data_IF_255254808590
#
_entry.id   IF_255254808590
#
_cell.length_a   1.000
_cell.length_b   1.000
_cell.length_c   1.000
_cell.angle_alpha   90.00
_cell.angle_beta   90.00
_cell.angle_gamma   90.00
#
_symmetry.space_group_name_H-M   'P 1'
#
loop_
_entity.id
_entity.type
_entity.pdbx_description
1 polymer ?
#
# COMPACT_ATOMS: atom_id res chain seq x y z
N UNK A 1 18.44 -23.73 3.78
CA UNK A 1 18.12 -22.85 2.87
C UNK A 1 18.79 -22.71 1.68
N UNK A 2 17.66 -22.46 1.13
CA UNK A 2 17.85 -22.02 -0.73
C UNK A 2 18.82 -20.54 -0.24
N UNK A 3 19.90 -20.33 -1.03
CA UNK A 3 20.85 -18.71 -0.76
C UNK A 3 19.46 -18.26 -1.11
N UNK A 4 19.42 -17.16 -0.48
CA UNK A 4 18.81 -15.60 -1.18
C UNK A 4 18.96 -15.37 -1.77
N UNK A 5 18.47 -15.35 -3.37
CA UNK A 5 19.47 -14.31 -4.59
C UNK A 5 18.40 -13.41 -5.14
N UNK A 6 19.28 -11.95 -5.02
CA UNK A 6 18.40 -10.71 -5.62
C UNK A 6 19.10 -10.42 -6.72
N UNK A 7 18.24 -9.39 -6.81
CA UNK A 7 18.94 -8.57 -7.79
C UNK A 7 19.78 -7.65 -7.22
N UNK A 8 21.04 -7.31 -8.22
CA UNK A 8 22.32 -6.69 -7.47
C UNK A 8 21.73 -5.57 -6.92
N UNK A 9 21.28 -4.51 -7.62
CA UNK A 9 20.74 -3.24 -6.28
C UNK A 9 19.95 -3.62 -5.29
N UNK A 10 18.97 -4.71 -4.97
CA UNK A 10 18.09 -5.14 -4.25
C UNK A 10 18.78 -5.60 -3.17
N UNK A 11 20.22 -6.79 -3.36
CA UNK A 11 21.17 -6.89 -2.58
C UNK A 11 22.08 -5.93 -1.77
N UNK A 12 21.88 -5.24 -2.88
CA UNK A 12 23.30 -3.86 -2.30
C UNK A 12 22.33 -2.89 -0.93
N UNK A 13 21.12 -3.04 -1.26
CA UNK A 13 20.10 -2.17 -0.32
C UNK A 13 20.19 -2.90 0.92
N UNK A 14 19.60 -4.56 0.72
CA UNK A 14 19.96 -5.95 1.82
C UNK A 14 20.80 -5.68 2.66
N UNK A 15 22.30 -5.62 2.14
CA UNK A 15 23.54 -5.56 2.66
C UNK A 15 23.80 -4.35 3.70
N UNK A 16 23.19 -3.10 3.07
CA UNK A 16 23.24 -1.88 3.76
C UNK A 16 22.29 -1.95 5.25
N UNK A 17 20.81 -2.46 4.73
CA UNK A 17 19.85 -2.53 5.68
C UNK A 17 19.69 -3.59 7.00
N UNK A 18 20.99 -4.44 6.67
CA UNK A 18 21.25 -5.79 7.42
C UNK A 18 22.33 -5.07 8.51
N UNK A 19 22.91 -3.71 8.97
CA UNK A 19 23.74 -3.50 9.67
C UNK A 19 23.00 -2.35 10.67
N UNK A 20 23.75 -2.66 11.83
CA UNK A 20 23.01 -2.06 13.14
C UNK A 20 23.28 -0.73 13.24
N UNK A 21 22.34 0.06 13.76
CA UNK A 21 21.83 0.24 14.40
C UNK A 21 20.35 -0.22 13.13
N UNK A 22 19.50 -1.45 13.40
CA UNK A 22 18.19 -1.32 13.13
C UNK A 22 17.33 -1.07 13.05
N UNK A 23 16.32 -0.82 12.24
CA UNK A 23 15.39 0.38 11.98
C UNK A 23 13.98 0.39 13.21
N UNK A 24 14.21 -0.52 14.14
CA UNK A 24 13.05 -0.38 15.19
C UNK A 24 14.30 0.05 16.02
N UNK A 25 15.66 -0.44 16.09
CA UNK A 25 16.39 0.37 17.33
C UNK A 25 16.48 1.81 17.39
N UNK A 26 16.32 2.51 16.23
CA UNK A 26 16.38 3.64 15.59
C UNK A 26 15.19 4.56 16.83
N UNK A 27 14.23 3.98 17.16
CA UNK A 27 12.63 4.48 17.73
C UNK A 27 12.15 5.04 16.82
N UNK A 28 10.89 5.93 16.67
CA UNK A 28 10.05 5.98 15.83
C UNK A 28 10.48 7.51 15.00
N UNK A 29 10.71 8.53 15.56
CA UNK A 29 11.72 9.60 15.06
C UNK A 29 13.13 8.98 14.03
N UNK A 30 13.75 8.10 14.38
CA UNK A 30 15.00 8.44 13.68
C UNK A 30 14.79 7.21 12.75
N UNK A 31 13.49 6.15 13.03
CA UNK A 31 13.05 5.54 11.76
C UNK A 31 12.75 6.33 10.60
N UNK A 32 11.28 7.52 10.57
CA UNK A 32 10.86 8.17 10.05
C UNK A 32 11.98 8.54 8.55
N UNK A 33 12.73 9.71 9.70
CA UNK A 33 14.09 10.34 9.29
C UNK A 33 14.66 9.06 8.41
N UNK A 34 15.38 8.16 8.69
CA UNK A 34 15.77 7.51 7.68
C UNK A 34 15.35 7.14 6.75
N UNK A 35 14.11 6.69 6.75
CA UNK A 35 12.84 6.44 5.19
C UNK A 35 13.03 8.24 4.06
N UNK A 36 13.14 8.93 5.18
CA UNK A 36 13.03 9.80 4.48
C UNK A 36 14.64 10.06 3.63
N UNK A 37 15.40 9.99 4.37
CA UNK A 37 16.95 10.21 3.86
C UNK A 37 16.87 9.24 2.39
N UNK A 38 16.67 7.43 2.72
CA UNK A 38 16.51 6.66 1.96
C UNK A 38 16.21 6.99 0.38
N UNK A 39 14.92 8.02 0.65
CA UNK A 39 14.08 8.52 -0.62
C UNK A 39 14.77 9.85 -1.04
N UNK A 40 15.10 10.80 -0.18
CA UNK A 40 15.58 12.10 -0.58
C UNK A 40 16.65 11.77 -1.59
N UNK A 41 17.41 10.94 -1.89
CA UNK A 41 18.53 10.79 -3.04
C UNK A 41 17.72 11.36 -4.48
N UNK A 42 18.39 11.72 -5.57
CA UNK A 42 17.64 12.73 -6.62
C UNK A 42 17.36 11.44 -7.42
N UNK A 43 15.94 11.48 -8.14
CA UNK A 43 15.81 10.09 -8.91
C UNK A 43 14.47 10.93 -9.74
N UNK A 44 14.52 10.64 -11.01
CA UNK A 44 13.27 11.38 -11.94
C UNK A 44 12.35 10.93 -11.18
N UNK A 45 11.55 11.41 -11.89
CA UNK A 45 9.63 11.50 -11.78
C UNK A 45 9.23 12.04 -12.33
N UNK A 46 7.73 11.54 -13.41
CA UNK A 46 7.23 12.79 -13.75
C UNK A 46 6.45 13.67 -13.12
N UNK A 47 6.54 14.82 -14.05
CA UNK A 47 5.58 16.11 -13.70
C UNK A 47 4.17 15.50 -13.43
N UNK A 48 3.37 16.35 -12.77
CA UNK A 48 1.88 16.61 -12.20
C UNK A 48 2.00 17.80 -12.01
N UNK A 49 0.61 17.63 -12.56
CA UNK A 49 -0.05 19.11 -10.96
C UNK A 49 -0.34 18.50 -9.68
N UNK A 50 -0.15 18.84 -8.90
CA UNK A 50 -0.57 18.91 -7.61
C UNK A 50 -1.25 20.09 -6.62
N UNK A 51 -2.35 19.70 -5.29
CA UNK A 51 -3.25 20.50 -4.72
C UNK A 51 -3.16 19.60 -3.25
N UNK A 52 -3.34 20.16 -2.51
CA UNK A 52 -3.47 19.96 -1.05
C UNK A 52 -4.98 20.13 -0.89
N UNK A 53 -5.46 19.54 0.45
CA UNK A 53 -6.72 19.76 0.66
C UNK A 53 -6.14 19.20 2.27
N UNK A 54 -7.27 19.58 3.43
CA UNK A 54 -8.09 18.53 4.22
C UNK A 54 -9.19 18.04 4.22
N UNK A 55 -9.58 16.88 4.51
CA UNK A 55 -10.46 15.73 4.64
C UNK A 55 -11.10 15.55 6.16
N UNK A 56 -12.44 16.40 6.19
CA UNK A 56 -12.74 16.01 7.60
C UNK A 56 -13.45 14.47 7.62
N UNK A 57 -12.78 13.70 9.16
CA UNK A 57 -12.90 12.31 9.53
C UNK A 57 -13.36 12.64 11.22
N UNK A 58 -14.29 11.40 11.20
CA UNK A 58 -14.74 11.39 12.57
C UNK A 58 -13.46 11.19 13.98
N UNK A 59 -12.58 10.58 13.30
CA UNK A 59 -11.00 10.25 13.99
C UNK A 59 -10.63 11.53 14.05
N UNK A 60 -10.62 12.74 13.44
CA UNK A 60 -9.33 13.63 12.96
C UNK A 60 -9.06 13.66 11.45
N UNK A 61 -9.72 14.99 11.36
CA UNK A 61 -9.02 15.87 9.93
C UNK A 61 -7.75 14.91 9.02
N UNK A 62 -7.84 14.61 8.12
CA UNK A 62 -6.67 14.18 6.94
C UNK A 62 -6.26 15.09 6.04
N UNK A 63 -4.38 15.07 6.04
CA UNK A 63 -4.10 15.99 4.79
C UNK A 63 -4.04 14.73 3.84
N UNK A 64 -4.59 15.56 2.72
CA UNK A 64 -5.27 14.79 1.27
C UNK A 64 -4.31 15.59 0.24
N UNK A 65 -3.37 15.00 -0.39
CA UNK A 65 -2.45 15.64 -1.51
C UNK A 65 -2.64 14.74 -2.64
N UNK A 66 -3.19 15.64 -3.88
CA UNK A 66 -4.19 15.14 -5.45
C UNK A 66 -3.25 15.23 -6.63
N UNK A 67 -2.80 14.70 -7.12
CA UNK A 67 -1.86 14.73 -8.23
C UNK A 67 -3.08 14.57 -9.36
N UNK A 68 -2.31 15.30 -10.14
CA UNK A 68 -3.09 14.55 -11.37
C UNK A 68 -2.09 14.68 -13.03
N UNK A 69 -2.12 14.36 -14.16
CA UNK A 69 -1.34 14.53 -14.84
C UNK A 69 -1.58 15.57 -15.68
N UNK A 70 -0.50 16.22 -15.89
CA UNK A 70 0.06 17.83 -16.36
C UNK A 70 -0.96 17.91 -18.00
N UNK A 71 -1.76 18.51 -17.70
CA UNK A 71 -2.60 19.46 -18.71
C UNK A 71 -4.03 18.62 -19.25
N UNK A 72 -3.84 17.96 -18.11
CA UNK A 72 -5.12 17.29 -18.09
C UNK A 72 -6.66 18.14 -18.34
N UNK A 73 -7.66 17.56 -18.51
CA UNK A 73 -8.83 18.19 -18.94
C UNK A 73 -10.10 17.74 -18.87
N UNK A 74 -11.07 17.71 -17.86
CA UNK A 74 -12.06 17.18 -17.72
C UNK A 74 -12.02 16.02 -16.21
N UNK A 75 -13.17 15.38 -15.89
CA UNK A 75 -13.14 14.57 -14.90
C UNK A 75 -12.26 13.57 -15.16
N UNK A 76 -11.54 13.53 -14.16
CA UNK A 76 -10.58 11.89 -14.15
C UNK A 76 -10.92 11.14 -13.11
N UNK A 77 -10.84 9.38 -14.07
CA UNK A 77 -11.00 8.53 -13.01
C UNK A 77 -9.55 8.55 -11.77
N UNK A 78 -10.35 7.71 -10.55
CA UNK A 78 -9.22 8.30 -9.29
C UNK A 78 -8.93 6.76 -8.82
N UNK A 79 -7.58 6.87 -8.27
CA UNK A 79 -6.95 6.08 -7.58
C UNK A 79 -6.82 6.77 -5.96
N UNK A 80 -7.81 6.13 -4.96
CA UNK A 80 -7.40 6.33 -3.58
C UNK A 80 -5.82 5.47 -3.22
N UNK A 81 -5.08 6.22 -3.07
CA UNK A 81 -3.94 5.66 -2.63
C UNK A 81 -3.42 5.75 -1.16
N UNK A 82 -3.23 4.57 -0.44
CA UNK A 82 -2.71 4.56 0.77
C UNK A 82 -1.51 4.10 0.81
N UNK A 83 -0.41 4.77 1.71
CA UNK A 83 1.18 4.49 1.62
C UNK A 83 1.19 3.48 2.68
N UNK A 84 2.42 2.90 2.04
CA UNK A 84 3.16 1.79 3.11
C UNK A 84 3.95 2.48 4.30
N UNK A 85 4.96 1.57 4.94
CA UNK A 85 5.92 2.20 6.28
C UNK A 85 5.75 1.47 7.24
N UNK A 86 4.73 0.40 7.78
CA UNK A 86 4.49 0.03 9.02
C UNK A 86 3.92 0.65 9.78
N UNK A 87 3.00 1.30 9.31
CA UNK A 87 2.21 2.54 10.15
C UNK A 87 2.96 3.57 10.84
N UNK A 88 4.19 3.62 10.84
CA UNK A 88 5.32 3.90 11.94
C UNK A 88 5.42 5.33 10.42
N UNK A 89 6.03 4.64 9.38
CA UNK A 89 6.94 5.41 8.48
C UNK A 89 5.91 6.11 7.41
N UNK A 90 6.34 6.64 6.11
CA UNK A 90 5.78 7.03 5.20
C UNK A 90 5.50 8.41 5.36
N UNK A 91 4.85 8.81 4.23
CA UNK A 91 4.42 10.12 4.12
C UNK A 91 4.79 10.72 2.85
N UNK A 92 4.04 11.73 2.09
CA UNK A 92 3.82 12.02 0.78
C UNK A 92 5.04 12.29 -0.31
N UNK A 93 6.39 12.16 0.69
CA UNK A 93 7.83 12.77 0.23
C UNK A 93 8.16 11.24 -0.73
N UNK A 94 8.60 10.43 0.66
CA UNK A 94 8.86 8.93 0.34
C UNK A 94 8.12 8.15 -0.60
N UNK A 95 7.11 8.52 -0.75
CA UNK A 95 6.28 7.36 -2.02
C UNK A 95 6.01 8.53 -3.27
N UNK A 96 6.54 9.96 -3.25
CA UNK A 96 6.07 10.59 -4.42
C UNK A 96 6.66 10.46 -5.61
N UNK A 97 7.63 9.68 -5.68
CA UNK A 97 7.80 9.08 -6.84
C UNK A 97 6.95 7.52 -7.37
N UNK A 98 6.90 6.56 -7.11
CA UNK A 98 5.79 5.69 -7.15
C UNK A 98 4.39 6.52 -7.68
N UNK A 99 3.49 6.97 -6.52
CA UNK A 99 2.35 7.82 -7.16
C UNK A 99 2.49 8.63 -8.03
N UNK A 100 3.80 9.60 -8.32
CA UNK A 100 3.37 10.38 -9.89
C UNK A 100 3.67 9.07 -10.96
N UNK A 101 4.31 7.94 -10.86
CA UNK A 101 4.44 7.47 -12.00
C UNK A 101 2.92 6.42 -12.35
N UNK A 102 2.52 5.85 -11.18
CA UNK A 102 1.44 5.55 -10.90
C UNK A 102 0.35 6.87 -11.73
N UNK A 103 0.07 7.69 -11.07
CA UNK A 103 -0.59 9.07 -11.84
C UNK A 103 -0.43 9.36 -13.45
N UNK A 104 0.66 9.33 -14.19
CA UNK A 104 1.10 9.74 -15.32
C UNK A 104 0.68 8.63 -15.91
N UNK A 105 1.22 6.96 -15.51
CA UNK A 105 1.15 6.02 -16.25
C UNK A 105 -0.29 5.54 -16.67
N UNK A 106 -1.29 6.04 -15.60
CA UNK A 106 -2.39 5.13 -15.18
C UNK A 106 -3.02 6.56 -16.19
N UNK A 107 -2.96 7.77 -16.13
CA UNK A 107 -3.96 8.49 -17.16
C UNK A 107 -5.18 8.67 -15.74
N UNK A 108 -4.61 8.59 -14.34
CA UNK A 108 -5.51 9.00 -13.32
C UNK A 108 -5.20 10.02 -12.77
N UNK A 109 -6.24 10.70 -11.72
CA UNK A 109 -6.31 11.62 -10.61
C UNK A 109 -5.97 10.62 -9.59
N UNK A 110 -4.79 10.85 -8.52
CA UNK A 110 -4.06 10.21 -7.48
C UNK A 110 -4.41 10.66 -6.10
N UNK A 111 -5.56 10.83 -5.19
CA UNK A 111 -5.31 10.86 -4.06
C UNK A 111 -4.73 10.13 -3.00
N UNK A 112 -3.72 11.33 -2.64
CA UNK A 112 -3.02 10.33 -1.48
C UNK A 112 -3.28 11.11 -0.01
N UNK A 113 -3.26 9.94 0.65
CA UNK A 113 -3.93 10.33 2.01
C UNK A 113 -3.06 10.14 3.27
N UNK A 114 -2.52 11.65 3.40
CA UNK A 114 -1.05 11.69 4.33
C UNK A 114 -2.08 11.16 5.63
N UNK A 115 -2.25 9.80 6.61
CA UNK A 115 -2.83 9.67 7.45
C UNK A 115 -2.02 9.77 8.61
N UNK A 116 -2.73 10.11 9.77
CA UNK A 116 -2.10 10.28 11.03
C UNK A 116 -1.62 8.96 11.67
N UNK A 117 -0.12 8.97 11.88
CA UNK A 117 0.68 7.86 11.76
C UNK A 117 1.17 7.04 13.41
N UNK A 118 1.22 5.53 13.31
CA UNK A 118 1.47 5.39 14.44
C UNK A 118 2.87 5.70 15.25
N UNK A 119 3.17 5.38 16.97
CA UNK A 119 2.21 5.27 17.61
C UNK A 119 1.01 6.07 18.20
N UNK A 120 1.46 7.47 17.83
CA UNK A 120 0.69 8.38 17.83
C UNK A 120 -0.69 8.23 17.34
N UNK A 121 -1.05 7.83 16.21
CA UNK A 121 -2.66 7.64 16.22
C UNK A 121 -2.68 5.64 16.18
N UNK A 122 -3.51 4.69 16.91
CA UNK A 122 -3.28 3.56 16.84
C UNK A 122 -4.70 3.51 15.63
N UNK A 123 -4.74 1.88 15.65
CA UNK A 123 -5.85 1.08 14.93
C UNK A 123 -7.11 1.86 15.82
N UNK A 124 -8.46 2.65 15.31
CA UNK A 124 -8.39 2.39 13.23
C UNK A 124 -8.46 3.59 12.75
N UNK A 125 -7.54 5.11 13.91
CA UNK A 125 -7.83 5.96 13.16
C UNK A 125 -7.44 6.11 11.35
N UNK A 126 -6.04 5.80 11.31
CA UNK A 126 -5.49 5.64 9.87
C UNK A 126 -6.80 4.47 8.69
N UNK A 127 -6.91 3.97 9.06
CA UNK A 127 -7.87 3.45 8.36
C UNK A 127 -9.22 4.10 7.60
N UNK A 128 -10.05 4.61 9.07
CA UNK A 128 -10.66 5.62 9.18
C UNK A 128 -10.50 6.78 8.33
N UNK A 129 -9.57 7.59 8.46
CA UNK A 129 -9.32 8.39 7.51
C UNK A 129 -9.28 8.58 6.21
N UNK A 130 -8.60 7.30 6.10
CA UNK A 130 -8.31 6.65 4.54
C UNK A 130 -9.88 6.68 3.75
N UNK A 131 -10.47 6.45 4.78
CA UNK A 131 -12.25 5.85 4.57
C UNK A 131 -12.94 7.14 4.55
N UNK A 132 -12.73 8.10 5.18
CA UNK A 132 -13.47 9.56 4.97
C UNK A 132 -12.76 10.18 3.28
N UNK A 133 -11.56 10.09 3.58
CA UNK A 133 -10.82 10.26 2.11
C UNK A 133 -11.74 9.43 0.57
N UNK A 134 -12.14 8.67 0.95
CA UNK A 134 -12.93 7.73 0.02
C UNK A 134 -14.32 8.51 -0.36
N UNK A 135 -14.81 8.33 0.94
CA UNK A 135 -16.41 9.08 1.03
C UNK A 135 -16.60 10.45 0.63
N UNK A 136 -15.22 11.46 1.02
CA UNK A 136 -15.03 12.73 0.56
C UNK A 136 -14.68 12.65 -1.00
N UNK A 137 -14.02 11.91 -1.83
CA UNK A 137 -13.76 11.52 -3.17
C UNK A 137 -15.47 11.34 -3.49
N UNK A 138 -16.19 10.90 -3.15
CA UNK A 138 -17.97 10.10 -3.44
C UNK A 138 -18.46 11.34 -3.69
N UNK A 139 -18.61 11.81 -2.44
CA UNK A 139 -19.76 13.56 -2.42
C UNK A 139 -19.30 14.59 -2.72
N UNK A 140 -18.10 14.91 -2.81
CA UNK A 140 -17.65 16.53 -3.02
C UNK A 140 -16.04 16.65 -3.91
N UNK A 141 -15.79 15.32 -4.66
CA UNK A 141 -14.44 15.87 -5.16
C UNK A 141 -14.81 15.88 -6.90
N UNK A 142 -15.95 15.56 -6.98
CA UNK A 142 -16.66 16.40 -8.34
C UNK A 142 -16.05 17.84 -9.02
N UNK A 143 -15.67 18.78 -7.33
CA UNK A 143 -15.44 19.74 -7.66
C UNK A 143 -13.88 20.31 -7.57
N UNK A 144 -13.13 18.94 -7.48
CA UNK A 144 -11.98 18.88 -7.53
C UNK A 144 -11.15 17.71 -9.22
N UNK A 145 -12.88 18.09 -9.90
CA UNK A 145 -12.93 17.25 -11.29
C UNK A 145 -12.08 15.77 -11.27
N UNK A 146 -12.68 14.89 -9.97
CA UNK A 146 -12.23 13.65 -9.45
C UNK A 146 -13.99 13.03 -10.07
N UNK A 147 -14.10 11.62 -10.90
CA UNK A 147 -15.02 10.44 -11.39
C UNK A 147 -14.85 9.65 -10.19
N UNK A 148 -15.67 10.19 -9.04
CA UNK A 148 -16.12 9.15 -7.91
C UNK A 148 -16.64 7.35 -8.83
N UNK A 149 -17.07 7.98 -10.01
CA UNK A 149 -17.75 6.59 -10.80
C UNK A 149 -17.01 5.61 -11.46
N UNK A 150 -15.51 5.50 -11.08
CA UNK A 150 -14.39 5.30 -11.26
C UNK A 150 -13.22 5.38 -10.61
N UNK A 151 -13.71 4.97 -9.60
CA UNK A 151 -12.40 5.01 -8.03
C UNK A 151 -12.10 3.38 -7.69
N UNK A 152 -10.64 3.24 -8.18
CA UNK A 152 -10.19 2.40 -7.44
C UNK A 152 -9.24 2.41 -6.16
N UNK A 153 -8.92 1.61 -5.60
CA UNK A 153 -8.04 2.22 -4.26
C UNK A 153 -6.75 1.11 -4.44
N UNK A 154 -5.84 1.78 -3.68
CA UNK A 154 -4.47 1.14 -4.15
C UNK A 154 -3.23 1.33 -3.20
N UNK A 155 -2.62 0.78 -2.88
CA UNK A 155 -1.79 0.35 -1.07
C UNK A 155 -0.59 -0.05 -1.42
N UNK A 156 0.45 0.15 -0.87
CA UNK A 156 1.63 -0.74 -0.53
C UNK A 156 1.93 -1.29 0.72
N UNK A 157 2.25 -2.32 1.17
CA UNK A 157 2.69 -2.89 2.49
C UNK A 157 1.49 -2.92 3.45
N UNK A 158 1.40 -1.74 4.74
CA UNK A 158 0.33 -1.78 5.10
C UNK A 158 -1.30 -0.96 4.59
N UNK A 159 -0.26 0.01 3.74
CA UNK A 159 -1.20 0.63 2.23
C UNK A 159 -1.86 -0.26 1.70
N UNK A 160 -1.37 -1.72 1.77
CA UNK A 160 -1.54 -2.59 1.03
C UNK A 160 -2.88 -3.32 1.86
N UNK A 161 -2.85 -3.22 3.68
CA UNK A 161 -3.55 -3.79 4.33
C UNK A 161 -4.92 -3.23 4.50
N UNK A 162 -4.29 -1.75 4.35
CA UNK A 162 -5.63 -0.37 3.96
C UNK A 162 -6.53 -1.05 2.92
N UNK A 163 -5.73 -1.12 2.04
CA UNK A 163 -6.30 -1.41 0.69
C UNK A 163 -7.62 -1.95 0.85
N UNK A 164 -7.23 -3.11 1.03
CA UNK A 164 -8.25 -4.57 1.57
C UNK A 164 -9.11 -4.28 2.86
N UNK A 165 -8.87 -3.56 3.42
CA UNK A 165 -9.71 -3.19 4.66
C UNK A 165 -10.93 -2.28 4.55
N UNK A 166 -10.51 -1.18 3.14
CA UNK A 166 -11.60 -0.16 2.66
C UNK A 166 -12.25 -0.71 1.75
N UNK A 167 -12.15 -2.06 1.42
CA UNK A 167 -13.03 -2.65 0.32
C UNK A 167 -14.13 -3.36 1.19
N UNK A 168 -13.47 -3.72 2.39
CA UNK A 168 -14.61 -4.52 3.19
C UNK A 168 -15.61 -3.57 4.00
N UNK A 169 -14.29 -2.01 4.45
CA UNK A 169 -15.74 -1.05 5.29
C UNK A 169 -16.88 -0.59 4.29
N UNK A 170 -16.31 -0.81 2.48
CA UNK A 170 -17.00 0.50 1.71
C UNK A 170 -18.19 -0.48 1.56
N UNK A 171 -18.18 -2.23 1.36
CA UNK A 171 -19.22 -3.06 1.35
C UNK A 171 -19.98 -2.96 2.48
N UNK A 172 -19.74 -2.72 3.85
CA UNK A 172 -20.34 -2.96 4.86
C UNK A 172 -20.92 -1.09 4.91
N UNK A 173 -20.89 -0.15 4.78
CA UNK A 173 -21.76 0.83 5.14
C UNK A 173 -22.16 1.16 3.91
N UNK A 174 -22.03 0.75 2.37
CA UNK A 174 -22.57 0.85 1.16
C UNK A 174 -22.48 2.13 0.62
N UNK A 175 -21.80 3.41 1.02
CA UNK A 175 -21.74 4.78 0.83
C UNK A 175 -20.20 5.17 -0.17
N UNK A 176 -19.92 3.94 -0.26
CA UNK A 176 -18.48 4.37 -1.33
C UNK A 176 -18.39 2.74 -1.96
N UNK A 177 -17.93 3.22 -3.05
CA UNK A 177 -18.03 2.08 -3.98
C UNK A 177 -16.59 2.34 -4.89
N UNK A 178 -15.68 0.81 -4.83
CA UNK A 178 -14.81 0.63 -5.24
C UNK A 178 -15.06 -0.01 -7.06
N UNK A 179 -14.47 0.03 -7.76
CA UNK A 179 -14.16 -0.53 -9.30
C UNK A 179 -13.04 -1.25 -9.33
N UNK A 180 -11.71 -1.39 -8.36
CA UNK A 180 -10.82 -2.29 -8.21
C UNK A 180 -10.05 -1.88 -7.16
N UNK A 181 -9.39 -3.12 -6.83
CA UNK A 181 -8.10 -2.54 -5.49
C UNK A 181 -6.58 -3.51 -5.91
N UNK A 182 -5.84 -2.25 -6.23
CA UNK A 182 -4.81 -3.20 -6.40
C UNK A 182 -3.54 -3.11 -5.46
N UNK A 183 -3.07 -4.08 -4.75
CA UNK A 183 -2.40 -4.26 -3.27
C UNK A 183 -0.81 -4.70 -3.83
N UNK A 184 -0.06 -4.32 -3.62
CA UNK A 184 1.65 -4.47 -2.92
C UNK A 184 2.14 -4.67 -1.96
N UNK A 185 2.16 -6.16 -2.05
CA UNK A 185 3.10 -7.31 -1.19
C UNK A 185 2.16 -7.03 0.20
N UNK A 186 1.03 -6.97 0.38
CA UNK A 186 -0.22 -6.56 1.29
C UNK A 186 0.30 -7.44 2.66
N UNK A 187 0.31 -6.33 4.16
CA UNK A 187 0.07 -7.51 5.18
C UNK A 187 -1.31 -7.39 5.07
N UNK A 188 -1.54 -9.27 5.93
CA UNK A 188 -2.69 -9.27 6.05
C UNK A 188 -3.46 -10.26 7.33
N UNK A 189 -2.46 -10.55 8.06
CA UNK A 189 -2.56 -11.10 9.29
C UNK A 189 -1.38 -10.90 10.45
N UNK A 190 -2.24 -10.71 11.09
CA UNK A 190 -0.70 -10.44 12.57
C UNK A 190 -0.51 -11.85 13.62
N UNK A 191 -1.15 -12.94 12.48
CA UNK A 191 -0.27 -14.27 13.24
C UNK A 191 1.29 -14.22 13.02
N UNK A 192 1.75 -13.54 11.99
CA UNK A 192 3.27 -13.50 11.81
C UNK A 192 3.99 -14.86 11.47
N UNK A 193 3.01 -16.07 11.59
CA UNK A 193 3.28 -17.24 11.53
C UNK A 193 3.48 -18.22 10.04
N UNK A 194 2.90 -17.53 8.62
CA UNK A 194 3.63 -18.59 8.11
C UNK A 194 4.90 -19.08 7.59
N UNK A 195 4.92 -19.55 6.49
CA UNK A 195 6.59 -20.19 6.38
C UNK A 195 7.52 -19.67 5.40
N UNK A 196 7.29 -18.08 5.16
CA UNK A 196 8.00 -16.94 4.60
C UNK A 196 8.69 -16.40 5.44
N UNK A 197 7.52 -16.07 7.53
CA UNK A 197 8.02 -15.44 8.12
C UNK A 197 9.10 -16.00 9.05
N UNK A 198 8.91 -17.49 8.80
CA UNK A 198 10.35 -17.80 9.30
C UNK A 198 10.98 -18.01 8.34
N UNK A 199 11.41 -18.35 7.03
CA UNK A 199 12.35 -18.53 5.83
C UNK A 199 13.02 -17.00 5.91
N UNK A 200 12.55 -15.82 6.33
CA UNK A 200 12.85 -14.73 5.83
C UNK A 200 13.40 -13.77 7.45
N UNK A 201 12.80 -14.11 8.56
CA UNK A 201 12.88 -13.85 9.54
C UNK A 201 13.72 -12.50 9.82
N UNK A 202 15.06 -12.70 9.10
CA UNK A 202 16.10 -12.28 9.58
C UNK A 202 16.44 -11.05 7.88
N UNK A 203 15.29 -10.76 7.14
CA UNK A 203 15.16 -10.44 6.50
C UNK A 203 15.67 -11.10 4.75
N UNK A 204 15.80 -10.41 3.69
CA UNK A 204 16.25 -9.34 3.47
C UNK A 204 14.96 -8.14 3.83
N UNK A 205 15.98 -6.96 4.12
CA UNK A 205 15.04 -5.37 4.61
C UNK A 205 14.50 -5.91 5.28
N UNK A 206 12.94 -6.22 4.98
CA UNK A 206 12.06 -6.31 6.97
C UNK A 206 12.22 -8.00 7.46
N UNK A 207 12.49 -7.44 8.59
CA UNK A 207 12.09 -8.71 9.08
C UNK A 207 11.45 -9.33 10.24
N UNK A 208 10.83 -9.88 11.05
CA UNK A 208 10.12 -10.63 11.15
C UNK A 208 10.03 -9.74 12.71
N UNK A 209 10.69 -9.22 13.48
CA UNK A 209 10.97 -8.12 14.59
C UNK A 209 10.82 -7.10 14.24
N UNK A 210 10.75 -6.12 12.94
CA UNK A 210 10.47 -5.28 12.55
C UNK A 210 8.93 -5.44 12.22
N UNK A 211 8.19 -6.59 12.02
CA UNK A 211 7.16 -6.75 11.75
C UNK A 211 6.21 -6.70 13.04
N UNK A 212 6.94 -7.03 13.76
CA UNK A 212 6.19 -7.50 15.60
C UNK A 212 5.98 -5.78 15.94
N UNK A 213 7.29 -5.02 15.74
CA UNK A 213 7.16 -3.64 15.88
C UNK A 213 6.53 -2.37 15.43
N UNK A 214 5.95 -2.95 14.62
CA UNK A 214 4.94 -2.47 13.34
C UNK A 214 3.23 -2.87 13.62
N UNK A 215 3.33 -4.03 14.28
CA UNK A 215 2.07 -4.15 14.87
C UNK A 215 1.30 -3.59 16.26
N UNK A 216 3.15 -4.20 16.92
CA UNK A 216 2.62 -3.11 18.47
C UNK A 216 2.50 -2.22 18.49
N UNK A 217 2.71 -1.02 18.03
CA UNK A 217 2.25 0.15 17.23
C UNK A 217 0.95 0.61 16.86
N UNK A 218 0.69 0.14 15.80
CA UNK A 218 -0.71 0.21 15.39
C UNK A 218 -1.84 -0.35 16.15
N UNK A 219 -1.83 -1.85 17.07
CA UNK A 219 -2.45 -1.74 18.10
C UNK A 219 -2.13 -3.02 18.93
N UNK A 220 -1.74 -3.38 20.24
CA UNK A 220 -1.72 -4.17 20.92
C UNK A 220 -2.81 -5.17 21.30
N UNK A 221 -4.48 -5.03 21.03
CA UNK A 221 -5.80 -5.16 21.23
C UNK A 221 -5.69 -6.82 20.61
N UNK A 222 -5.77 -7.73 20.86
CA UNK A 222 -6.16 -9.15 19.97
C UNK A 222 -7.26 -9.05 19.53
N UNK A 223 -7.89 -8.10 20.31
CA UNK A 223 -9.56 -8.12 19.66
C UNK A 223 -9.63 -7.45 18.23
N UNK A 224 -9.14 -5.93 18.49
CA UNK A 224 -8.81 -5.45 17.14
C UNK A 224 -7.95 -6.18 16.03
N UNK A 225 -6.67 -6.88 16.18
CA UNK A 225 -5.83 -7.65 15.71
C UNK A 225 -6.68 -8.84 14.68
N UNK A 226 -8.00 -9.38 15.31
CA UNK A 226 -8.33 -10.20 14.49
C UNK A 226 -9.62 -9.54 13.78
N UNK A 227 -10.21 -8.19 13.79
CA UNK A 227 -10.99 -7.91 13.15
C UNK A 227 -10.41 -7.85 11.73
N UNK A 228 -11.10 -7.99 10.77
CA UNK A 228 -10.70 -8.37 8.86
C UNK A 228 -10.52 -7.03 8.52
N UNK A 229 -10.67 -5.97 9.04
CA UNK A 229 -10.36 -4.57 8.57
C UNK A 229 -8.67 -4.00 9.25
N UNK A 230 -8.30 -4.95 9.82
CA UNK A 230 -6.83 -4.91 10.70
C UNK A 230 -6.38 -6.41 9.63
N UNK A 231 -7.04 -7.30 10.06
CA UNK A 231 -6.58 -8.99 9.04
C UNK A 231 -7.35 -9.21 8.58
N UNK A 232 -6.90 -9.03 7.04
CA UNK A 232 -8.40 -9.34 6.16
C UNK A 232 -8.10 -11.04 5.69
N UNK A 233 -6.91 -11.63 5.94
CA UNK A 233 -6.82 -12.77 6.03
C UNK A 233 -7.82 -13.61 6.90
N UNK A 234 -8.26 -13.24 7.56
CA UNK A 234 -9.28 -13.32 8.60
C UNK A 234 -10.84 -13.57 7.85
N UNK A 235 -11.08 -12.84 7.11
CA UNK A 235 -12.15 -12.82 6.47
C UNK A 235 -13.12 -14.20 6.47
N UNK A 236 -13.76 -14.42 6.46
CA UNK A 236 -14.70 -15.78 5.77
C UNK A 236 -14.98 -15.29 4.23
N UNK A 237 -15.28 -16.26 3.76
CA UNK A 237 -15.32 -16.54 1.90
C UNK A 237 -16.90 -15.66 1.90
N UNK A 238 -17.51 -15.38 2.64
CA UNK A 238 -18.56 -14.65 2.57
C UNK A 238 -18.44 -13.13 3.13
N UNK A 239 -17.94 -13.20 3.91
CA UNK A 239 -17.52 -11.32 4.04
C UNK A 239 -16.68 -10.90 2.82
N UNK A 240 -15.87 -11.83 2.21
CA UNK A 240 -15.12 -11.80 0.37
C UNK A 240 -15.94 -11.65 -0.65
N UNK A 241 -16.93 -12.01 -0.92
CA UNK A 241 -17.96 -12.17 -1.98
C UNK A 241 -18.52 -10.83 -1.98
N UNK A 242 -18.60 -10.32 -3.76
CA UNK A 242 -18.63 -9.18 -4.03
C UNK A 242 -17.82 -8.27 -3.57
N UNK A 243 -16.53 -8.26 -3.36
CA UNK A 243 -15.87 -7.14 -2.95
C UNK A 243 -14.90 -6.93 -4.70
N UNK A 244 -14.45 -5.73 -4.96
CA UNK A 244 -13.76 -5.46 -6.27
C UNK A 244 -12.93 -6.30 -6.40
N UNK A 245 -12.80 -6.64 -7.86
CA UNK A 245 -11.65 -6.94 -8.75
C UNK A 245 -10.38 -6.91 -8.36
N UNK A 246 -9.31 -7.78 -7.91
CA UNK A 246 -7.99 -7.71 -7.11
C UNK A 246 -7.06 -7.87 -8.30
N UNK A 247 -5.94 -7.13 -8.33
CA UNK A 247 -4.57 -6.90 -8.24
C UNK A 247 -3.52 -7.19 -7.13
N UNK A 248 -2.87 -8.37 -7.46
CA UNK A 248 -2.00 -8.77 -5.73
C UNK A 248 -0.79 -9.02 -6.42
N UNK A 249 0.63 -7.75 -6.41
CA UNK A 249 1.85 -7.79 -6.54
C UNK A 249 2.20 -8.63 -5.18
N UNK A 250 2.81 -9.57 -4.84
CA UNK A 250 3.72 -10.39 -4.08
C UNK A 250 5.54 -10.38 -4.37
N UNK A 251 6.02 -10.16 -3.66
CA UNK A 251 7.72 -10.51 -3.96
C UNK A 251 8.26 -11.94 -2.98
N UNK A 252 9.32 -12.49 -3.88
CA UNK A 252 9.63 -13.57 -3.57
C UNK A 252 10.56 -13.31 -1.96
N UNK A 253 11.56 -12.72 -1.28
CA UNK A 253 12.37 -12.84 -0.33
C UNK A 253 11.55 -11.74 0.95
N UNK A 254 10.48 -12.19 1.01
CA UNK A 254 9.97 -11.61 2.03
C UNK A 254 8.80 -12.12 2.77
N UNK A 255 9.22 -11.90 4.30
CA UNK A 255 8.09 -12.26 5.37
C UNK A 255 6.58 -12.22 4.91
N UNK A 256 6.16 -11.27 4.35
CA UNK A 256 4.87 -11.51 3.84
C UNK A 256 4.17 -12.10 3.06
N UNK A 257 5.28 -12.48 1.68
CA UNK A 257 4.47 -13.58 0.25
C UNK A 257 3.49 -14.36 0.90
N UNK A 258 3.80 -15.81 1.73
CA UNK A 258 2.76 -16.34 2.09
C UNK A 258 1.67 -15.95 2.71
N UNK A 259 1.42 -14.74 3.28
CA UNK A 259 -0.27 -13.99 3.70
C UNK A 259 -0.68 -13.40 2.76
N UNK A 260 0.19 -12.65 1.78
CA UNK A 260 -0.16 -11.79 0.67
C UNK A 260 -1.29 -12.74 -0.27
N UNK A 261 -0.26 -13.76 -0.67
CA UNK A 261 -0.35 -15.12 -1.87
C UNK A 261 -1.77 -16.02 -1.32
N UNK A 262 -1.97 -16.17 -0.17
CA UNK A 262 -3.15 -16.60 0.95
C UNK A 262 -4.32 -15.99 0.65
N UNK A 263 -4.03 -14.62 0.88
CA UNK A 263 -5.26 -13.51 1.21
C UNK A 263 -6.04 -13.64 -0.07
N UNK A 264 -5.17 -13.52 -1.92
CA UNK A 264 -5.30 -13.47 -3.01
C UNK A 264 -5.74 -14.82 -3.69
N UNK A 265 -5.80 -16.25 -3.14
CA UNK A 265 -6.19 -17.02 -2.97
C UNK A 265 -7.29 -17.72 -2.12
N UNK A 266 -7.46 -16.58 -1.46
CA UNK A 266 -9.09 -16.82 -0.55
C UNK A 266 -9.65 -15.92 -1.36
N UNK A 267 -9.66 -14.27 -1.88
CA UNK A 267 -10.49 -13.70 -3.02
C UNK A 267 -10.51 -14.65 -4.01
N UNK A 268 -10.10 -15.49 -4.91
CA UNK A 268 -10.50 -16.15 -5.68
C UNK A 268 -11.26 -17.52 -5.18
N UNK A 269 -11.20 -17.79 -3.90
CA UNK A 269 -12.05 -19.13 -3.32
C UNK A 269 -13.21 -18.51 -3.19
N UNK A 270 -13.53 -16.98 -2.82
CA UNK A 270 -15.21 -16.09 -2.54
C UNK A 270 -15.64 -15.71 -3.95
N UNK A 271 -15.07 -16.00 -5.21
CA UNK A 271 -15.52 -15.81 -6.60
C UNK A 271 -14.93 -14.38 -7.06
N UNK A 272 -14.21 -13.15 -6.08
CA UNK A 272 -13.29 -12.13 -6.32
C UNK A 272 -12.81 -12.19 -7.67
N UNK A 273 -12.73 -11.68 -9.17
CA UNK A 273 -11.60 -11.34 -10.30
C UNK A 273 -10.50 -11.48 -9.64
N UNK A 274 -9.42 -11.88 -9.63
CA UNK A 274 -8.21 -11.90 -9.02
C UNK A 274 -6.69 -12.39 -9.61
N UNK A 275 -6.18 -11.27 -9.58
CA UNK A 275 -4.87 -11.89 -10.23
C UNK A 275 -3.61 -12.09 -9.26
N UNK A 276 -2.90 -12.69 -9.30
CA UNK A 276 -1.78 -12.55 -7.91
C UNK A 276 -0.02 -13.00 -8.90
N UNK A 277 0.90 -12.19 -8.58
CA UNK A 277 1.92 -12.39 -9.35
C UNK A 277 2.97 -12.02 -8.44
N UNK A 278 4.10 -13.13 -8.51
CA UNK A 278 5.26 -13.16 -7.63
C UNK A 278 6.26 -12.67 -8.53
N UNK A 279 6.78 -11.77 -7.82
CA UNK A 279 8.20 -10.98 -8.35
C UNK A 279 9.46 -12.00 -7.98
N UNK A 280 10.44 -12.74 -8.53
CA UNK A 280 11.34 -13.48 -8.01
C UNK A 280 12.67 -12.20 -7.99
N UNK A 281 13.42 -12.59 -6.91
CA UNK A 281 14.59 -11.68 -6.70
C UNK A 281 14.27 -10.49 -6.38
N UNK A 282 13.45 -9.94 -5.87
CA UNK A 282 12.94 -8.66 -4.95
C UNK A 282 12.64 -8.59 -3.64
N UNK A 283 12.78 -7.92 -2.95
CA UNK A 283 12.48 -7.68 -1.49
C UNK A 283 11.16 -6.75 -1.03
N UNK A 284 11.29 -6.71 0.00
CA UNK A 284 9.85 -5.88 0.53
C UNK A 284 10.15 -4.54 0.13
N UNK A 285 8.97 -3.43 -0.29
CA UNK A 285 9.05 -2.42 -0.55
C UNK A 285 9.86 -2.01 -1.88
N UNK A 286 10.02 -3.20 -2.87
CA UNK A 286 10.68 -2.90 -4.00
C UNK A 286 9.81 -1.44 -5.18
N UNK A 287 8.78 -1.75 -5.16
CA UNK A 287 8.14 -0.94 -5.70
C UNK A 287 8.13 1.03 -5.10
N UNK A 288 8.37 0.75 -4.41
CA UNK A 288 8.31 2.33 -3.56
C UNK A 288 9.76 2.73 -3.56
N UNK A 289 10.71 1.93 -2.92
CA UNK A 289 12.03 2.13 -3.07
C UNK A 289 13.10 2.65 -3.92
N UNK A 290 13.54 4.23 -3.96
CA UNK A 290 14.21 4.46 -4.83
C UNK A 290 15.63 3.80 -5.50
N UNK A 291 16.30 3.42 -3.98
CA UNK A 291 17.55 2.70 -4.57
C UNK A 291 17.38 1.22 -5.14
N UNK A 292 16.07 0.60 -5.49
CA UNK A 292 15.67 -0.17 -6.28
C UNK A 292 15.22 -0.14 -7.37
N UNK A 293 14.33 0.77 -7.90
CA UNK A 293 13.98 1.28 -8.44
C UNK A 293 14.55 0.90 -10.28
N UNK A 294 15.65 0.94 -10.24
CA UNK A 294 16.56 0.63 -11.37
C UNK A 294 16.36 -0.92 -11.66
N UNK A 295 15.79 -2.09 -10.94
CA UNK A 295 15.85 -3.44 -10.80
C UNK A 295 14.38 -3.95 -11.71
N UNK A 296 14.43 -4.93 -12.36
CA UNK A 296 14.01 -5.21 -13.79
C UNK A 296 12.77 -5.78 -13.05
N UNK A 297 12.19 -6.51 -11.92
CA UNK A 297 11.59 -6.58 -11.14
C UNK A 297 10.54 -5.21 -11.02
N UNK A 298 11.10 -4.61 -10.27
CA UNK A 298 10.56 -3.00 -9.77
C UNK A 298 9.95 -2.19 -11.25
N UNK A 299 10.38 -2.05 -12.33
CA UNK A 299 9.94 -1.94 -13.49
C UNK A 299 8.76 -2.15 -13.98
N UNK A 300 8.95 -3.72 -14.23
CA UNK A 300 7.64 -4.80 -14.55
C UNK A 300 6.68 -5.03 -13.52
N UNK A 301 6.80 -4.64 -12.27
CA UNK A 301 5.82 -4.34 -11.34
C UNK A 301 5.07 -3.46 -11.20
N UNK A 302 5.25 -2.34 -11.54
CA UNK A 302 4.99 -0.97 -11.81
C UNK A 302 4.23 -0.54 -13.23
N UNK A 303 4.83 -1.21 -14.04
CA UNK A 303 4.57 -1.61 -15.51
C UNK A 303 3.15 -2.34 -15.31
N UNK A 304 2.97 -3.43 -14.60
CA UNK A 304 1.85 -4.11 -14.74
C UNK A 304 0.57 -3.48 -14.16
N UNK A 305 1.25 -3.00 -12.47
CA UNK A 305 -0.23 -2.53 -11.74
C UNK A 305 -0.44 -1.30 -12.77
N UNK A 306 -0.14 -0.65 -13.74
CA UNK A 306 -0.55 0.62 -14.62
C UNK A 306 -1.36 -0.08 -15.33
N UNK A 307 -1.17 -1.22 -16.04
CA UNK A 307 -1.98 -1.92 -17.27
C UNK A 307 -2.98 -2.00 -16.24
N UNK A 308 -2.73 -2.48 -14.99
CA UNK A 308 -4.25 -3.21 -14.45
C UNK A 308 -4.73 -2.30 -14.33
N UNK A 309 -5.06 -0.72 -14.02
CA UNK A 309 -5.39 0.23 -13.43
C UNK A 309 -5.72 0.81 -14.48
N UNK A 310 -5.37 0.87 -15.74
CA UNK A 310 -6.06 1.42 -16.72
C UNK A 310 -7.04 0.49 -17.56
N UNK A 311 -6.77 -0.68 -16.99
CA UNK A 311 -8.29 -1.46 -17.39
C UNK A 311 -9.22 -1.80 -16.83
N UNK A 312 -9.24 -1.34 -15.06
CA UNK A 312 -10.30 -1.18 -14.23
C UNK A 312 -10.52 0.25 -14.63
N UNK A 313 -10.02 1.72 -14.94
CA UNK A 313 -10.58 2.37 -14.72
C UNK A 313 -10.88 3.37 -16.07
N UNK A 314 -11.04 2.32 -17.64
CA UNK A 314 -11.09 2.73 -18.46
C UNK A 314 -10.18 3.70 -19.36
N UNK A 315 -9.01 3.96 -18.74
CA UNK A 315 -7.90 4.77 -19.57
C UNK A 315 -7.13 4.25 -20.72
N UNK A 316 -7.55 2.69 -20.95
CA UNK A 316 -6.57 2.51 -22.39
C UNK A 316 -6.39 2.93 -23.74
#
# INVERSE_FOLDING_TARGET
MSDIVLEPAAQDFADATAKPPLLYELGVEGARNLLDDVQAQPIEKPDVDEKWITVPAEVGDVRVRILKPVGSSGPLPVILYVHGGGWILGNAGTHDRLVRELTVGVNAALVFVEYDRSPEAKYPVAVEQAYATARWITTEGAGEGLDASRLAVAGDSVGGNMTAALTHMAKQRGDVAFVHQSLYYPVTDAAQDTESYRTFAHGPHLTAKAMEWFWDAYTTDPAERAQITASPLRATLTDLRDLPPAHVVVDENDVLRDEGEAYARKLIQAGVPTTTVRYNASLHDFMMLNTVRGTQASTAAIEQAVHALRKALGTD
#
